data_IF_664658502064
#
_entry.id   IF_664658502064
#
_cell.length_a   1.000
_cell.length_b   1.000
_cell.length_c   1.000
_cell.angle_alpha   90.00
_cell.angle_beta   90.00
_cell.angle_gamma   90.00
#
_symmetry.space_group_name_H-M   'P 1'
#
loop_
_entity.id
_entity.type
_entity.pdbx_description
1 polymer ?
#
# COMPACT_ATOMS: atom_id res chain seq x y z
N UNK A 1 104.12 -114.73 20.04
CA UNK A 1 103.47 -115.27 18.54
C UNK A 1 102.32 -115.51 18.82
N UNK A 2 102.03 -115.79 19.73
CA UNK A 2 99.94 -116.07 19.46
C UNK A 2 99.17 -114.70 19.03
N UNK A 3 99.54 -113.42 19.37
CA UNK A 3 98.67 -112.24 19.63
C UNK A 3 98.74 -112.21 17.73
N UNK A 4 100.17 -112.32 17.45
CA UNK A 4 100.22 -111.61 15.54
C UNK A 4 99.28 -112.81 14.37
N UNK A 5 99.09 -114.16 15.33
CA UNK A 5 98.45 -115.41 14.59
C UNK A 5 96.91 -115.25 14.73
N UNK A 6 96.57 -114.55 15.79
CA UNK A 6 94.97 -113.96 15.86
C UNK A 6 94.74 -112.98 14.91
N UNK A 7 95.30 -111.68 14.91
CA UNK A 7 95.80 -110.90 14.00
C UNK A 7 95.51 -110.90 12.39
N UNK A 8 96.47 -112.06 12.42
CA UNK A 8 95.94 -112.44 10.55
C UNK A 8 95.13 -113.62 10.58
N UNK A 9 94.38 -114.14 11.87
CA UNK A 9 93.15 -114.66 11.40
C UNK A 9 92.00 -114.10 11.40
N UNK A 10 91.88 -113.09 11.98
CA UNK A 10 90.85 -111.91 11.64
C UNK A 10 91.15 -111.07 10.33
N UNK A 11 92.18 -110.64 9.84
CA UNK A 11 92.19 -109.94 8.84
C UNK A 11 91.90 -110.89 7.11
N UNK A 12 92.20 -112.54 7.65
CA UNK A 12 91.42 -113.57 6.42
C UNK A 12 89.87 -113.60 6.87
N UNK A 13 89.24 -113.14 7.66
CA UNK A 13 88.13 -113.46 8.16
C UNK A 13 87.55 -112.24 7.34
N UNK A 14 87.85 -110.80 7.49
CA UNK A 14 87.43 -109.70 6.85
C UNK A 14 87.35 -109.05 5.17
N UNK A 15 87.74 -110.52 4.80
CA UNK A 15 88.00 -110.63 2.85
C UNK A 15 86.60 -111.47 2.77
N UNK A 16 85.71 -110.52 3.26
CA UNK A 16 84.27 -111.00 2.42
C UNK A 16 84.80 -109.97 1.32
N UNK A 17 84.96 -110.71 0.16
CA UNK A 17 85.02 -110.38 -1.40
C UNK A 17 83.40 -110.27 -1.59
N UNK A 18 82.71 -108.91 -1.71
CA UNK A 18 81.57 -109.11 -2.61
C UNK A 18 81.44 -109.97 -3.73
N UNK A 19 81.88 -110.48 -4.08
CA UNK A 19 82.15 -111.76 -4.93
C UNK A 19 80.11 -111.45 -5.64
N UNK A 20 80.37 -110.26 -6.76
CA UNK A 20 79.60 -110.50 -8.11
C UNK A 20 79.09 -111.83 -8.49
N UNK A 21 78.27 -112.66 -8.08
CA UNK A 21 77.77 -113.88 -8.22
C UNK A 21 78.08 -113.63 -9.90
N UNK A 22 78.55 -114.63 -10.21
CA UNK A 22 78.56 -114.28 -12.25
C UNK A 22 78.22 -115.91 -12.71
N UNK A 23 77.26 -116.73 -13.31
CA UNK A 23 77.45 -118.22 -12.95
C UNK A 23 77.67 -118.70 -14.17
N UNK A 24 78.61 -119.45 -14.62
CA UNK A 24 78.85 -119.74 -16.25
C UNK A 24 77.98 -120.04 -17.18
N UNK A 25 77.06 -121.18 -16.45
CA UNK A 25 75.60 -121.49 -17.07
C UNK A 25 74.36 -120.16 -17.45
N UNK A 26 74.45 -118.93 -16.92
CA UNK A 26 73.84 -118.28 -17.28
C UNK A 26 74.40 -116.93 -17.39
N UNK A 27 75.04 -116.55 -19.07
CA UNK A 27 75.31 -115.65 -19.23
C UNK A 27 74.40 -114.37 -19.95
N UNK A 28 75.04 -113.23 -19.77
CA UNK A 28 74.35 -111.58 -19.84
C UNK A 28 73.09 -111.76 -20.71
N UNK A 29 73.41 -112.32 -21.74
CA UNK A 29 71.94 -112.58 -22.99
C UNK A 29 71.05 -113.63 -22.29
N UNK A 30 71.05 -114.27 -20.98
CA UNK A 30 69.96 -115.02 -20.85
C UNK A 30 68.92 -114.58 -20.35
N UNK A 31 67.69 -115.51 -20.60
CA UNK A 31 66.41 -115.06 -20.24
C UNK A 31 66.15 -114.45 -18.81
N UNK A 32 67.17 -115.84 -17.97
CA UNK A 32 66.71 -115.64 -16.83
C UNK A 32 67.77 -115.00 -15.81
N UNK A 33 68.61 -113.78 -16.67
CA UNK A 33 70.52 -113.37 -16.30
C UNK A 33 70.03 -112.44 -14.73
N UNK A 34 68.80 -111.42 -15.82
CA UNK A 34 67.86 -110.75 -13.98
C UNK A 34 67.74 -111.01 -13.11
N UNK A 35 67.01 -111.95 -13.43
CA UNK A 35 66.22 -112.70 -12.27
C UNK A 35 67.33 -113.94 -11.43
N UNK A 36 67.87 -113.76 -11.87
CA UNK A 36 68.64 -115.11 -11.44
C UNK A 36 69.81 -113.92 -10.43
N UNK A 37 70.63 -113.16 -10.84
CA UNK A 37 71.13 -111.99 -10.57
C UNK A 37 70.79 -111.43 -9.36
N UNK A 38 69.16 -111.21 -9.65
CA UNK A 38 68.79 -110.25 -8.44
C UNK A 38 68.42 -111.07 -7.24
N UNK A 39 68.30 -112.51 -7.39
CA UNK A 39 67.58 -113.12 -6.16
C UNK A 39 69.38 -113.99 -5.50
N UNK A 40 70.35 -113.93 -6.66
CA UNK A 40 71.62 -114.30 -5.98
C UNK A 40 72.11 -113.18 -5.16
N UNK A 41 72.02 -111.56 -5.51
CA UNK A 41 72.53 -110.89 -5.03
C UNK A 41 71.91 -110.25 -3.32
N UNK A 42 70.59 -111.22 -3.25
CA UNK A 42 69.88 -110.86 -1.96
C UNK A 42 69.87 -112.08 -1.40
N UNK A 43 70.89 -113.06 -2.04
CA UNK A 43 70.98 -114.34 -0.87
C UNK A 43 69.71 -115.46 -0.85
N UNK A 44 68.91 -115.23 -1.83
CA UNK A 44 67.27 -115.83 -1.75
C UNK A 44 68.16 -117.56 -2.10
N UNK A 45 68.58 -117.31 -3.42
CA UNK A 45 69.39 -118.35 -4.51
C UNK A 45 71.24 -118.43 -4.63
N UNK A 46 71.67 -119.47 -4.23
CA UNK A 46 73.07 -119.56 -3.85
C UNK A 46 73.24 -120.81 -5.22
N UNK A 47 74.22 -120.42 -6.39
CA UNK A 47 74.59 -120.87 -7.31
C UNK A 47 75.60 -122.93 -6.37
N UNK A 48 75.93 -123.40 -7.35
CA UNK A 48 76.79 -124.28 -6.73
C UNK A 48 78.43 -124.06 -6.90
N UNK A 49 79.41 -124.96 -5.89
CA UNK A 49 80.58 -124.17 -6.04
C UNK A 49 81.46 -124.69 -7.34
N UNK A 50 80.89 -124.97 -8.00
CA UNK A 50 81.74 -124.99 -9.75
C UNK A 50 81.26 -123.49 -9.93
N UNK A 51 80.35 -122.94 -9.42
CA UNK A 51 80.21 -121.50 -10.17
C UNK A 51 78.86 -121.71 -11.30
N UNK A 52 78.59 -122.81 -11.35
CA UNK A 52 77.07 -123.02 -12.12
C UNK A 52 76.07 -122.31 -11.38
N UNK A 53 74.70 -122.05 -12.18
CA UNK A 53 73.37 -122.14 -11.51
C UNK A 53 72.73 -123.22 -11.80
N UNK A 54 72.51 -123.91 -12.06
CA UNK A 54 72.12 -125.22 -12.99
C UNK A 54 70.81 -124.95 -13.31
N UNK A 55 70.28 -123.94 -13.92
CA UNK A 55 69.11 -124.06 -13.70
C UNK A 55 67.73 -124.53 -14.65
N UNK A 56 68.44 -125.84 -15.29
CA UNK A 56 68.07 -126.45 -16.18
C UNK A 56 68.16 -127.85 -15.55
N UNK A 57 68.17 -127.84 -13.98
CA UNK A 57 67.81 -128.87 -13.22
C UNK A 57 66.88 -129.47 -12.33
N UNK A 58 66.38 -130.28 -12.20
CA UNK A 58 65.06 -130.35 -11.31
C UNK A 58 65.32 -130.17 -9.86
N UNK A 59 64.74 -129.25 -9.81
CA UNK A 59 65.15 -128.83 -8.07
C UNK A 59 64.07 -129.85 -7.33
N UNK A 60 64.88 -130.14 -5.91
CA UNK A 60 64.47 -130.83 -4.95
C UNK A 60 63.50 -130.06 -3.98
N UNK A 61 62.92 -131.00 -3.11
CA UNK A 61 61.85 -130.68 -1.92
C UNK A 61 63.19 -129.44 -0.95
N UNK A 62 64.05 -130.27 -0.80
CA UNK A 62 65.02 -128.90 0.09
C UNK A 62 65.67 -127.73 -0.17
N UNK A 63 66.03 -127.61 -1.51
CA UNK A 63 66.28 -126.47 -2.27
C UNK A 63 65.11 -125.69 -2.54
N UNK A 64 63.67 -125.76 -2.66
CA UNK A 64 62.55 -125.51 -2.83
C UNK A 64 62.68 -124.88 -1.51
N UNK A 65 62.24 -125.69 -0.23
CA UNK A 65 61.98 -124.60 0.88
C UNK A 65 62.97 -123.74 1.62
N UNK A 66 64.48 -123.83 1.27
CA UNK A 66 65.26 -123.05 1.82
C UNK A 66 64.77 -121.88 1.01
N UNK A 67 64.46 -121.91 -0.30
CA UNK A 67 64.32 -120.77 -1.23
C UNK A 67 63.15 -119.84 -0.57
N UNK A 68 62.48 -120.57 -0.70
CA UNK A 68 61.36 -120.08 0.40
C UNK A 68 61.03 -119.29 1.65
N UNK A 69 62.17 -120.13 2.62
CA UNK A 69 62.50 -119.11 3.83
C UNK A 69 62.96 -118.57 3.69
N UNK A 70 64.16 -118.16 2.91
CA UNK A 70 64.86 -117.02 2.54
C UNK A 70 64.49 -115.92 1.74
N UNK A 71 63.20 -116.19 1.10
CA UNK A 71 62.50 -115.34 0.62
C UNK A 71 61.10 -114.61 1.44
N UNK A 72 60.85 -115.45 2.74
CA UNK A 72 59.81 -114.80 3.07
C UNK A 72 60.82 -113.67 4.52
N UNK A 73 62.10 -114.38 4.81
CA UNK A 73 62.61 -113.48 5.67
C UNK A 73 63.50 -112.22 5.14
N UNK A 74 63.55 -111.95 3.86
CA UNK A 74 63.88 -110.95 2.85
C UNK A 74 62.00 -110.34 2.90
N UNK A 75 61.06 -110.64 2.62
CA UNK A 75 60.05 -109.59 2.73
C UNK A 75 59.92 -109.50 4.43
N UNK A 76 60.11 -109.72 5.17
CA UNK A 76 59.56 -109.56 6.54
C UNK A 76 60.75 -108.34 6.59
N UNK A 77 61.71 -108.39 6.76
CA UNK A 77 63.03 -107.59 7.12
C UNK A 77 62.77 -106.39 6.24
N UNK A 78 62.86 -106.58 4.98
CA UNK A 78 62.92 -105.40 4.15
C UNK A 78 61.84 -104.44 3.19
N UNK A 79 60.64 -105.38 3.49
CA UNK A 79 59.22 -104.57 2.92
C UNK A 79 58.81 -104.50 3.93
N UNK A 80 58.58 -104.54 5.37
CA UNK A 80 57.24 -104.37 5.91
C UNK A 80 58.16 -103.00 6.78
N UNK A 81 59.26 -103.02 6.95
CA UNK A 81 60.02 -101.90 7.38
C UNK A 81 60.09 -100.56 6.55
N UNK A 82 59.70 -100.78 5.13
CA UNK A 82 60.07 -99.34 4.51
C UNK A 82 57.99 -99.37 4.69
N UNK A 83 57.46 -99.99 4.44
CA UNK A 83 56.30 -100.01 4.49
C UNK A 83 55.27 -99.10 5.91
N UNK A 84 55.97 -99.19 6.86
CA UNK A 84 56.10 -98.33 8.22
C UNK A 84 56.36 -97.15 7.97
N UNK A 85 57.23 -97.24 7.44
CA UNK A 85 57.85 -95.51 7.17
C UNK A 85 57.45 -94.89 6.32
N UNK A 86 56.91 -94.95 5.05
CA UNK A 86 55.92 -94.22 4.00
C UNK A 86 54.82 -93.93 5.40
N UNK A 87 54.00 -94.74 5.58
CA UNK A 87 52.95 -94.72 6.61
C UNK A 87 52.85 -93.51 7.68
N UNK A 88 54.21 -93.81 8.17
CA UNK A 88 54.33 -92.90 9.42
C UNK A 88 54.47 -91.41 8.63
N UNK A 89 55.26 -91.50 7.40
CA UNK A 89 55.47 -90.23 6.70
C UNK A 89 53.80 -89.44 5.99
N UNK A 90 53.41 -90.25 5.79
CA UNK A 90 51.81 -90.10 5.27
C UNK A 90 51.10 -89.38 6.72
N UNK A 91 51.14 -90.09 7.85
CA UNK A 91 50.19 -89.63 8.94
C UNK A 91 50.98 -88.03 9.25
N UNK A 92 52.06 -87.96 9.36
CA UNK A 92 52.92 -86.93 9.62
C UNK A 92 52.48 -85.85 8.52
N UNK A 93 52.56 -85.92 7.30
CA UNK A 93 52.27 -85.09 6.27
C UNK A 93 50.91 -84.50 6.52
N UNK A 94 49.39 -85.45 6.77
CA UNK A 94 48.01 -85.86 7.29
C UNK A 94 48.21 -84.23 8.25
N UNK A 95 49.15 -84.47 9.32
CA UNK A 95 49.23 -83.78 10.78
C UNK A 95 49.59 -82.68 10.64
N UNK A 96 50.47 -82.25 9.76
CA UNK A 96 51.27 -80.81 9.19
C UNK A 96 50.07 -80.10 8.09
N UNK A 97 49.23 -81.01 7.96
CA UNK A 97 47.71 -79.88 7.17
C UNK A 97 47.22 -79.00 8.54
N UNK A 98 47.46 -78.87 9.62
CA UNK A 98 46.71 -78.45 10.63
C UNK A 98 47.18 -76.92 10.55
N UNK A 99 47.87 -76.35 9.09
CA UNK A 99 47.75 -74.83 8.97
C UNK A 99 46.72 -74.05 8.54
N UNK A 100 45.32 -75.43 8.16
CA UNK A 100 44.42 -74.76 7.45
C UNK A 100 43.40 -74.59 8.38
N UNK A 101 43.58 -75.02 9.98
CA UNK A 101 42.70 -74.32 10.69
C UNK A 101 42.42 -72.69 10.62
N UNK A 102 43.80 -72.08 10.99
CA UNK A 102 43.94 -70.31 11.55
C UNK A 102 43.72 -69.67 9.96
N UNK A 103 43.56 -70.02 9.29
CA UNK A 103 43.46 -69.66 8.14
C UNK A 103 41.80 -69.56 8.03
N UNK A 104 41.17 -70.88 7.88
CA UNK A 104 40.02 -70.93 7.95
C UNK A 104 39.49 -70.15 8.97
N UNK A 105 39.29 -70.37 10.69
CA UNK A 105 39.10 -69.33 11.42
C UNK A 105 38.85 -68.02 11.28
N UNK A 106 40.35 -67.62 10.70
CA UNK A 106 40.36 -66.52 10.13
C UNK A 106 39.42 -65.87 8.92
N UNK A 107 39.32 -66.41 8.55
CA UNK A 107 37.69 -66.40 6.90
C UNK A 107 36.95 -66.55 7.61
N UNK A 108 36.81 -67.48 8.55
CA UNK A 108 35.06 -67.84 9.17
C UNK A 108 34.80 -66.21 10.37
N UNK A 109 35.86 -65.57 10.71
CA UNK A 109 35.78 -64.54 11.26
C UNK A 109 35.54 -63.19 10.28
N UNK A 110 35.77 -62.93 9.17
CA UNK A 110 35.76 -62.08 8.04
C UNK A 110 34.37 -62.54 8.00
N UNK A 111 34.11 -63.45 7.31
CA UNK A 111 32.39 -63.94 7.08
C UNK A 111 31.76 -63.45 7.97
N UNK A 112 31.49 -63.44 9.24
CA UNK A 112 30.83 -63.30 10.28
C UNK A 112 30.79 -61.82 10.00
N UNK A 113 31.92 -60.98 10.28
CA UNK A 113 32.03 -59.81 9.99
C UNK A 113 30.95 -58.87 8.52
N UNK A 114 31.74 -60.10 7.30
CA UNK A 114 30.84 -59.37 6.41
C UNK A 114 28.83 -59.25 6.76
N UNK A 115 28.79 -60.56 7.22
CA UNK A 115 27.41 -60.72 7.29
C UNK A 115 26.91 -59.83 8.53
N UNK A 116 27.87 -59.10 9.73
CA UNK A 116 26.80 -58.26 9.98
C UNK A 116 26.35 -57.32 9.51
N UNK A 117 28.23 -56.28 8.65
CA UNK A 117 27.53 -55.76 7.35
C UNK A 117 26.57 -55.87 6.73
N UNK A 118 26.24 -56.62 5.93
CA UNK A 118 25.08 -56.81 5.24
C UNK A 118 23.59 -56.53 5.74
N UNK A 119 23.86 -57.51 7.18
CA UNK A 119 22.47 -57.23 7.52
C UNK A 119 22.38 -55.88 8.55
N UNK A 120 23.45 -54.98 8.59
CA UNK A 120 23.35 -53.60 8.64
C UNK A 120 23.30 -52.99 7.65
N UNK A 121 23.28 -52.85 6.44
CA UNK A 121 23.11 -52.45 5.03
C UNK A 121 21.72 -52.42 4.64
N UNK A 122 20.98 -53.63 5.23
CA UNK A 122 19.39 -54.05 4.54
C UNK A 122 18.79 -53.34 5.27
N UNK A 123 19.28 -53.37 6.73
CA UNK A 123 18.49 -52.26 7.55
C UNK A 123 18.49 -50.78 6.87
N UNK A 124 19.69 -50.08 6.69
CA UNK A 124 19.32 -48.96 6.43
C UNK A 124 18.95 -48.54 5.10
N UNK A 125 18.87 -49.67 4.16
CA UNK A 125 18.28 -49.80 2.99
C UNK A 125 16.51 -49.47 3.29
N UNK A 126 16.61 -50.32 4.72
CA UNK A 126 15.14 -50.22 4.73
C UNK A 126 13.98 -49.10 5.25
N UNK A 127 15.18 -48.47 6.07
CA UNK A 127 14.85 -47.19 7.00
C UNK A 127 15.07 -46.08 5.41
N UNK A 128 15.44 -45.86 4.90
CA UNK A 128 15.95 -44.84 3.70
C UNK A 128 14.55 -45.53 2.80
N UNK A 129 13.96 -46.61 2.14
CA UNK A 129 13.13 -47.03 1.67
C UNK A 129 11.79 -45.61 2.41
N UNK A 130 11.77 -46.47 3.66
CA UNK A 130 10.32 -45.93 4.34
C UNK A 130 10.32 -44.01 4.37
N UNK A 131 11.69 -43.27 4.54
CA UNK A 131 11.74 -42.02 4.36
C UNK A 131 11.68 -41.92 3.00
N UNK A 132 11.64 -42.27 2.13
CA UNK A 132 11.59 -42.06 0.56
C UNK A 132 9.78 -42.33 0.45
N UNK A 133 9.19 -42.66 1.06
CA UNK A 133 7.63 -43.58 0.84
C UNK A 133 7.19 -41.88 1.66
N UNK A 134 7.60 -41.46 3.02
CA UNK A 134 7.11 -40.35 3.82
C UNK A 134 7.35 -39.06 2.77
N UNK A 135 8.59 -39.17 2.12
CA UNK A 135 8.90 -37.83 1.27
C UNK A 135 7.64 -37.51 0.40
N UNK A 136 7.48 -38.72 0.08
CA UNK A 136 6.11 -38.78 -1.22
C UNK A 136 4.88 -38.30 -0.95
N UNK A 137 4.52 -38.86 0.32
CA UNK A 137 3.15 -38.14 1.03
C UNK A 137 3.37 -36.81 1.06
N UNK A 138 4.66 -36.28 2.05
CA UNK A 138 4.64 -34.57 1.97
C UNK A 138 4.83 -33.72 1.05
N UNK A 139 5.29 -34.22 -0.09
CA UNK A 139 5.15 -33.73 -1.49
C UNK A 139 3.44 -34.01 -2.34
N UNK A 140 3.14 -34.39 -2.16
CA UNK A 140 1.64 -34.68 -2.33
C UNK A 140 1.02 -33.69 -1.62
N UNK A 141 0.81 -33.32 -0.42
CA UNK A 141 0.43 -32.75 0.88
C UNK A 141 0.76 -31.06 0.50
N UNK A 142 2.14 -30.80 0.22
CA UNK A 142 2.83 -29.55 -0.18
C UNK A 142 2.04 -28.93 -1.49
N UNK A 143 1.95 -29.93 -2.26
CA UNK A 143 1.50 -29.55 -3.84
C UNK A 143 -0.59 -29.63 -3.39
N UNK A 144 -0.99 -30.12 -2.68
CA UNK A 144 -2.26 -29.57 -2.12
C UNK A 144 -2.38 -28.08 -1.55
N UNK A 145 -1.67 -28.38 -0.82
CA UNK A 145 -1.30 -26.84 0.13
C UNK A 145 -0.81 -25.87 -0.99
N UNK A 146 -0.44 -25.84 -2.04
CA UNK A 146 0.28 -24.99 -3.04
C UNK A 146 -0.84 -24.63 -3.90
N UNK A 147 -1.85 -25.57 -4.22
CA UNK A 147 -3.14 -25.21 -4.74
C UNK A 147 -4.28 -24.61 -4.13
N UNK A 148 -4.12 -24.79 -2.62
CA UNK A 148 -4.93 -24.07 -1.78
C UNK A 148 -4.07 -22.58 -1.56
N UNK A 149 -3.25 -22.43 -1.61
CA UNK A 149 -2.82 -20.95 -1.34
C UNK A 149 -2.66 -20.13 -3.49
N UNK A 150 -2.38 -20.97 -4.28
CA UNK A 150 -2.95 -20.59 -4.89
C UNK A 150 -4.36 -19.68 -5.43
N UNK A 151 -5.51 -20.52 -5.23
CA UNK A 151 -6.44 -19.74 -5.07
C UNK A 151 -6.77 -19.15 -3.75
N UNK A 152 -5.96 -19.25 -2.42
CA UNK A 152 -6.17 -18.08 -1.75
C UNK A 152 -5.70 -16.83 -2.45
N UNK A 153 -5.07 -16.56 -3.16
CA UNK A 153 -4.31 -15.61 -4.08
C UNK A 153 -5.56 -14.88 -4.66
N UNK A 154 -5.82 -13.30 -4.12
CA UNK A 154 -6.67 -12.33 -4.22
C UNK A 154 -7.76 -13.02 -5.77
N UNK A 155 -8.67 -13.01 -5.36
CA UNK A 155 -9.64 -13.24 -6.43
C UNK A 155 -9.80 -11.85 -7.26
N UNK A 156 -9.66 -11.98 -8.75
CA UNK A 156 -9.35 -11.12 -9.52
C UNK A 156 -10.49 -9.67 -9.44
N UNK A 157 -11.72 -10.20 -8.96
CA UNK A 157 -12.49 -9.88 -8.74
C UNK A 157 -13.01 -8.78 -7.56
N UNK A 158 -12.19 -8.94 -6.18
CA UNK A 158 -12.15 -7.93 -5.28
C UNK A 158 -11.29 -6.56 -5.55
N UNK A 159 -10.10 -6.74 -6.54
CA UNK A 159 -9.26 -6.15 -7.78
C UNK A 159 -10.05 -4.73 -8.08
N UNK A 160 -11.31 -5.21 -8.85
CA UNK A 160 -12.05 -4.73 -9.76
C UNK A 160 -12.96 -3.93 -8.66
N UNK A 161 -13.64 -4.49 -7.74
CA UNK A 161 -15.12 -4.13 -6.84
C UNK A 161 -13.52 -2.44 -5.94
N UNK A 162 -12.77 -2.71 -5.70
CA UNK A 162 -11.77 -2.08 -4.88
C UNK A 162 -11.34 -0.75 -6.01
N UNK A 163 -11.32 -0.95 -7.39
CA UNK A 163 -10.94 0.01 -8.52
C UNK A 163 -12.31 0.93 -8.68
N UNK A 164 -13.45 0.16 -8.36
CA UNK A 164 -14.49 1.27 -8.55
C UNK A 164 -14.80 1.83 -7.59
N UNK A 165 -14.66 1.31 -6.34
CA UNK A 165 -14.97 2.36 -4.76
C UNK A 165 -14.01 2.96 -5.04
N UNK A 166 -12.65 2.87 -5.27
CA UNK A 166 -12.21 4.35 -5.76
C UNK A 166 -12.53 5.16 -6.60
N UNK A 167 -13.38 4.95 -7.48
CA UNK A 167 -13.54 5.89 -8.34
C UNK A 167 -14.71 6.66 -8.15
N UNK A 168 -15.84 5.84 -7.24
CA UNK A 168 -17.04 6.01 -6.47
C UNK A 168 -16.51 7.42 -5.55
N UNK A 169 -15.52 6.72 -5.05
CA UNK A 169 -14.64 7.94 -3.71
C UNK A 169 -14.29 9.13 -4.33
N UNK A 170 -13.43 9.32 -5.59
CA UNK A 170 -13.23 10.23 -6.52
C UNK A 170 -14.23 11.36 -6.62
N UNK A 171 -15.02 10.66 -7.06
CA UNK A 171 -17.06 11.07 -7.77
C UNK A 171 -17.35 11.85 -5.89
N UNK A 172 -17.42 11.24 -5.20
CA UNK A 172 -17.87 11.93 -4.28
C UNK A 172 -17.02 12.86 -3.69
N UNK A 173 -15.85 13.14 -3.62
CA UNK A 173 -14.66 13.66 -2.80
C UNK A 173 -14.90 15.14 -4.51
N UNK A 174 -15.00 15.00 -5.81
CA UNK A 174 -15.73 15.88 -6.84
C UNK A 174 -16.96 16.66 -6.23
N UNK A 175 -17.68 16.24 -5.79
CA UNK A 175 -19.63 16.72 -5.78
C UNK A 175 -19.08 17.08 -4.08
N UNK A 176 -18.14 16.53 -2.86
CA UNK A 176 -17.88 17.80 -1.95
C UNK A 176 -17.21 19.18 -2.16
N UNK A 177 -16.41 19.24 -3.34
CA UNK A 177 -15.69 20.24 -3.08
C UNK A 177 -16.81 20.99 -3.91
N UNK A 178 -17.82 20.72 -4.71
CA UNK A 178 -18.77 21.44 -5.55
C UNK A 178 -19.17 22.19 -4.20
N UNK A 179 -19.84 21.26 -3.63
CA UNK A 179 -20.59 21.77 -2.33
C UNK A 179 -20.47 22.82 -1.77
N UNK A 180 -19.26 22.65 -1.61
CA UNK A 180 -18.12 23.53 -0.74
C UNK A 180 -18.59 25.14 -1.29
N UNK A 181 -18.14 25.50 -2.33
CA UNK A 181 -17.85 26.25 -3.38
C UNK A 181 -19.70 26.74 -3.30
N UNK A 182 -20.67 25.86 -3.64
CA UNK A 182 -22.05 26.22 -3.23
C UNK A 182 -22.07 27.25 -1.77
N UNK A 183 -21.98 26.27 -0.90
CA UNK A 183 -22.01 26.49 0.92
C UNK A 183 -20.96 28.36 1.20
N UNK A 184 -19.75 28.60 -0.02
CA UNK A 184 -19.74 29.97 0.24
C UNK A 184 -20.40 31.05 -0.72
N UNK A 185 -20.87 30.57 -1.62
CA UNK A 185 -22.09 31.61 -2.55
C UNK A 185 -23.05 32.08 -1.57
N UNK A 186 -23.82 30.88 -0.77
CA UNK A 186 -24.69 30.74 0.50
C UNK A 186 -24.25 32.40 1.56
N UNK A 187 -23.37 32.01 1.45
CA UNK A 187 -22.66 32.67 3.06
C UNK A 187 -22.60 34.42 2.42
N UNK A 188 -21.94 34.60 1.03
CA UNK A 188 -21.79 35.35 0.54
C UNK A 188 -22.59 36.53 0.46
N UNK A 189 -24.27 35.77 -0.11
CA UNK A 189 -25.27 36.17 -0.48
C UNK A 189 -26.12 36.52 1.07
N UNK A 190 -25.70 36.40 2.08
CA UNK A 190 -25.81 36.28 3.38
C UNK A 190 -25.58 37.61 3.90
N UNK A 191 -24.19 37.81 3.86
CA UNK A 191 -23.65 38.86 3.78
C UNK A 191 -24.19 40.16 3.04
N UNK A 192 -24.71 40.06 1.31
CA UNK A 192 -24.85 41.00 1.06
C UNK A 192 -26.93 41.62 1.71
N UNK A 193 -27.32 40.55 1.23
CA UNK A 193 -28.71 40.30 2.59
C UNK A 193 -28.92 41.35 3.66
N UNK A 194 -27.65 41.43 4.41
CA UNK A 194 -27.56 42.27 5.61
C UNK A 194 -27.40 43.35 5.35
N UNK A 195 -26.04 44.21 4.25
CA UNK A 195 -26.06 45.14 3.65
C UNK A 195 -27.58 46.01 3.06
N UNK A 196 -27.92 45.32 2.41
CA UNK A 196 -29.25 45.31 2.04
C UNK A 196 -30.45 46.27 3.19
N UNK A 197 -30.71 45.16 3.69
CA UNK A 197 -31.37 45.30 5.41
C UNK A 197 -30.92 46.89 6.01
N UNK A 198 -29.38 46.82 6.05
CA UNK A 198 -28.96 48.48 6.69
C UNK A 198 -29.79 48.90 5.76
N UNK A 199 -28.95 49.59 4.29
CA UNK A 199 -29.81 50.42 3.24
C UNK A 199 -31.57 50.83 3.59
N UNK A 200 -32.05 49.69 3.60
CA UNK A 200 -33.69 49.94 4.14
C UNK A 200 -33.85 50.37 5.47
N UNK A 201 -33.03 50.09 6.13
CA UNK A 201 -33.18 50.72 7.70
C UNK A 201 -32.86 52.30 7.57
N UNK A 202 -31.37 52.65 6.66
CA UNK A 202 -31.39 53.88 6.57
C UNK A 202 -32.35 55.31 5.71
N UNK A 203 -33.26 54.44 4.95
CA UNK A 203 -33.87 54.79 3.57
C UNK A 203 -35.30 55.12 4.48
N UNK A 204 -35.71 54.23 5.26
CA UNK A 204 -36.58 54.40 6.05
C UNK A 204 -36.58 55.83 7.16
N UNK A 205 -35.19 55.79 7.50
CA UNK A 205 -34.81 57.01 8.34
C UNK A 205 -34.95 58.34 7.88
N UNK A 206 -34.64 58.01 6.46
CA UNK A 206 -34.53 59.46 5.59
C UNK A 206 -35.68 59.61 4.90
N UNK A 207 -36.94 58.88 5.16
CA UNK A 207 -38.33 59.06 4.56
C UNK A 207 -38.58 59.58 6.12
N UNK A 208 -38.65 59.21 7.10
CA UNK A 208 -38.80 59.87 8.73
C UNK A 208 -38.75 61.30 8.33
N UNK A 209 -37.21 61.48 8.34
CA UNK A 209 -37.31 62.60 8.61
C UNK A 209 -37.78 63.83 6.85
N UNK A 210 -38.01 63.00 5.78
CA UNK A 210 -38.62 64.24 5.07
C UNK A 210 -40.16 64.32 5.26
N UNK A 211 -40.51 63.35 6.04
CA UNK A 211 -41.85 63.59 6.08
C UNK A 211 -42.23 64.23 7.58
N UNK A 212 -41.31 65.09 8.24
CA UNK A 212 -41.42 65.43 9.22
C UNK A 212 -40.78 67.16 9.01
N UNK A 213 -40.18 67.39 7.65
CA UNK A 213 -40.16 68.50 7.07
C UNK A 213 -40.90 68.52 6.30
N UNK A 214 -41.52 67.97 5.70
CA UNK A 214 -43.07 68.20 5.25
C UNK A 214 -43.86 68.67 5.72
N UNK A 215 -44.22 68.12 7.10
CA UNK A 215 -44.97 68.58 7.65
C UNK A 215 -44.57 70.09 8.65
N UNK A 216 -43.68 70.32 8.65
CA UNK A 216 -43.01 71.32 9.12
C UNK A 216 -43.02 72.63 7.84
N UNK A 217 -43.03 72.89 6.62
CA UNK A 217 -43.54 73.70 5.53
C UNK A 217 -44.98 73.81 5.82
N UNK A 218 -45.41 72.60 5.49
CA UNK A 218 -46.38 72.71 5.97
C UNK A 218 -47.32 73.87 6.73
N UNK A 219 -46.95 73.56 8.15
CA UNK A 219 -46.48 74.56 8.81
C UNK A 219 -46.73 76.16 9.01
N UNK A 220 -44.88 76.04 8.26
CA UNK A 220 -44.61 77.43 7.52
C UNK A 220 -45.43 78.14 6.90
N UNK A 221 -46.11 77.51 6.29
CA UNK A 221 -47.33 77.72 4.75
C UNK A 221 -48.80 77.65 5.08
N UNK A 222 -49.08 78.08 6.58
CA UNK A 222 -50.07 78.33 7.26
C UNK A 222 -50.67 79.78 6.63
N UNK A 223 -51.31 79.80 5.57
CA UNK A 223 -52.38 80.13 4.93
C UNK A 223 -52.89 81.09 5.28
N UNK A 224 -53.66 80.62 6.93
CA UNK A 224 -54.16 81.39 7.79
C UNK A 224 -53.66 83.10 8.55
N UNK A 225 -52.44 83.03 8.35
CA UNK A 225 -51.50 83.62 9.01
C UNK A 225 -52.08 85.43 7.38
N UNK A 226 -51.75 84.73 6.41
CA UNK A 226 -51.99 85.56 4.84
C UNK A 226 -53.16 85.74 4.78
N UNK A 227 -54.23 85.20 5.70
CA UNK A 227 -55.40 85.24 5.01
C UNK A 227 -56.45 86.28 6.01
N UNK A 228 -55.35 86.05 7.00
CA UNK A 228 -56.09 87.60 8.27
C UNK A 228 -55.02 88.87 8.04
N UNK A 229 -54.26 88.49 7.56
CA UNK A 229 -53.51 89.77 6.53
C UNK A 229 -54.41 90.44 5.68
N UNK A 230 -54.51 89.57 4.56
CA UNK A 230 -55.38 90.28 3.59
C UNK A 230 -56.95 90.53 3.92
N UNK A 231 -57.40 89.80 4.57
CA UNK A 231 -58.88 90.38 5.42
C UNK A 231 -58.59 91.41 6.05
N UNK A 232 -57.31 91.94 6.36
CA UNK A 232 -57.68 93.40 7.31
C UNK A 232 -56.93 94.69 6.21
N UNK A 233 -56.29 93.85 5.43
CA UNK A 233 -55.97 94.88 4.00
C UNK A 233 -57.32 95.03 2.84
N UNK A 234 -58.26 94.16 3.02
CA UNK A 234 -59.70 94.34 2.60
C UNK A 234 -60.22 95.38 3.11
N UNK A 235 -60.30 94.87 4.39
CA UNK A 235 -61.27 95.93 4.96
C UNK A 235 -60.66 97.38 5.53
N UNK A 236 -59.43 97.59 5.38
CA UNK A 236 -58.65 98.90 5.11
C UNK A 236 -59.27 98.86 3.64
N UNK A 237 -59.12 98.80 2.68
CA UNK A 237 -59.38 99.25 1.13
C UNK A 237 -60.97 99.65 1.18
N UNK A 238 -61.90 98.61 1.66
CA UNK A 238 -63.23 99.13 1.63
C UNK A 238 -63.75 100.38 2.59
N UNK A 239 -62.47 100.48 3.59
CA UNK A 239 -62.77 102.16 4.46
C UNK A 239 -62.19 102.98 3.44
N UNK A 240 -61.36 103.40 2.80
CA UNK A 240 -60.69 104.38 1.71
C UNK A 240 -61.49 104.20 0.27
N UNK A 241 -62.37 103.10 0.30
CA UNK A 241 -62.87 103.10 -0.61
C UNK A 241 -64.07 104.40 -0.49
N UNK A 242 -64.84 103.44 0.52
CA UNK A 242 -65.95 104.34 1.23
C UNK A 242 -65.57 106.11 1.92
N UNK A 243 -64.31 106.13 1.87
CA UNK A 243 -63.93 107.92 2.20
C UNK A 243 -63.63 108.59 0.88
N UNK A 244 -63.60 107.62 -0.25
CA UNK A 244 -63.32 108.21 -1.24
C UNK A 244 -64.70 108.50 -2.41
N UNK A 245 -65.28 107.92 -2.53
CA UNK A 245 -67.34 107.92 -2.39
C UNK A 245 -67.78 109.34 -1.73
N UNK A 246 -67.22 109.54 -0.20
CA UNK A 246 -68.02 110.28 0.03
C UNK A 246 -66.79 112.06 -0.28
N UNK A 247 -65.76 111.76 -0.44
CA UNK A 247 -65.24 112.59 -1.02
C UNK A 247 -65.81 113.34 -2.47
N UNK A 248 -65.74 111.76 -3.19
CA UNK A 248 -66.33 112.25 -4.39
C UNK A 248 -67.84 113.00 -4.56
N UNK A 249 -68.72 112.58 -3.16
CA UNK A 249 -69.64 113.72 -3.60
C UNK A 249 -69.68 114.64 -2.74
N UNK A 250 -68.75 115.20 -2.22
CA UNK A 250 -68.78 116.39 -1.39
C UNK A 250 -68.04 117.39 -2.45
N UNK A 251 -67.31 116.67 -2.89
CA UNK A 251 -66.77 117.83 -4.53
C UNK A 251 -67.78 118.00 -5.55
N UNK A 252 -68.81 117.07 -5.53
CA UNK A 252 -69.99 116.96 -6.44
C UNK A 252 -70.97 118.33 -5.60
N UNK A 253 -71.14 118.35 -4.84
CA UNK A 253 -71.60 119.39 -4.05
C UNK A 253 -71.20 120.58 -3.99
N UNK A 254 -69.68 120.70 -3.51
CA UNK A 254 -68.87 122.37 -3.61
C UNK A 254 -68.72 122.69 -5.48
N UNK A 255 -68.42 122.08 -6.43
CA UNK A 255 -68.94 122.40 -7.88
C UNK A 255 -70.48 122.94 -7.97
N UNK A 256 -71.69 122.90 -7.44
CA UNK A 256 -72.70 123.05 -7.41
C UNK A 256 -72.65 124.36 -6.67
N UNK A 257 -72.35 124.56 -5.65
CA UNK A 257 -72.69 125.87 -4.66
C UNK A 257 -71.52 127.02 -5.56
N UNK A 258 -70.15 126.37 -6.11
CA UNK A 258 -69.66 127.35 -6.85
C UNK A 258 -70.51 127.63 -8.51
N UNK A 259 -71.24 126.70 -8.98
CA UNK A 259 -71.80 127.03 -10.03
C UNK A 259 -73.11 128.37 -9.91
N UNK A 260 -73.85 127.95 -8.62
CA UNK A 260 -74.72 128.81 -8.48
C UNK A 260 -74.13 129.85 -7.45
N UNK A 261 -73.04 130.19 -6.90
CA UNK A 261 -72.27 131.44 -6.49
C UNK A 261 -72.13 132.31 -7.81
N UNK A 262 -71.76 132.00 -8.82
CA UNK A 262 -71.04 132.02 -10.11
C UNK A 262 -72.31 133.06 -11.02
N UNK A 263 -73.50 132.60 -11.00
CA UNK A 263 -74.65 132.76 -11.25
C UNK A 263 -75.36 133.99 -10.39
N UNK A 264 -75.45 134.11 -9.35
CA UNK A 264 -75.75 135.32 -8.24
C UNK A 264 -74.55 136.16 -8.66
N UNK A 265 -73.27 136.15 -8.75
CA UNK A 265 -71.88 136.97 -8.99
C UNK A 265 -72.60 137.71 -10.48
N UNK A 266 -72.95 136.70 -11.57
CA UNK A 266 -73.03 137.09 -12.96
C UNK A 266 -74.27 138.01 -12.64
N UNK A 267 -75.78 137.97 -12.15
CA UNK A 267 -76.68 138.24 -12.37
C UNK A 267 -76.23 139.57 -10.94
N UNK A 268 -75.78 139.58 -10.26
CA UNK A 268 -75.77 140.90 -9.79
C UNK A 268 -74.39 141.75 -10.31
N UNK A 269 -73.71 141.66 -11.34
CA UNK A 269 -72.84 142.36 -12.44
C UNK A 269 -73.89 143.22 -13.02
N UNK A 270 -74.89 142.26 -13.81
CA UNK A 270 -75.89 142.76 -14.54
C UNK A 270 -77.06 143.63 -14.07
N UNK A 271 -76.83 143.09 -12.66
CA UNK A 271 -78.06 144.64 -11.69
C UNK A 271 -77.14 145.96 -11.74
N UNK A 272 -75.92 145.71 -11.17
CA UNK A 272 -74.67 146.57 -11.60
C UNK A 272 -74.85 147.57 -13.06
N UNK A 273 -74.83 146.93 -13.78
CA UNK A 273 -74.60 147.69 -15.24
C UNK A 273 -75.98 148.55 -15.61
N UNK A 274 -77.19 147.48 -14.86
CA UNK A 274 -78.24 148.48 -15.06
C UNK A 274 -78.66 149.96 -14.39
N UNK A 275 -78.03 149.91 -12.95
CA UNK A 275 -77.84 150.49 -12.14
C UNK A 275 -76.91 151.73 -12.60
N UNK A 276 -75.75 151.37 -13.20
CA UNK A 276 -75.35 152.38 -14.09
C UNK A 276 -75.44 152.54 -15.37
N UNK A 277 -76.47 152.26 -15.85
CA UNK A 277 -77.15 152.96 -17.26
C UNK A 277 -78.19 153.91 -17.11
N UNK A 278 -79.17 153.65 -15.86
CA UNK A 278 -80.32 154.43 -15.06
C UNK A 278 -79.71 155.85 -15.19
N UNK A 279 -77.80 156.05 -14.18
CA UNK A 279 -77.14 157.23 -14.21
C UNK A 279 -77.18 157.74 -15.44
N UNK A 280 -77.89 157.10 -16.03
CA UNK A 280 -77.54 158.79 -17.62
C UNK A 280 -78.20 159.54 -18.14
N UNK A 281 -79.42 158.83 -17.73
CA UNK A 281 -81.26 159.73 -18.47
C UNK A 281 -81.76 160.88 -17.32
N UNK A 282 -81.80 160.96 -16.20
CA UNK A 282 -82.70 161.66 -15.29
C UNK A 282 -82.12 162.31 -14.09
N UNK A 283 -82.01 163.51 -13.78
CA UNK A 283 -81.89 164.52 -12.57
C UNK A 283 -82.02 163.83 -11.54
N UNK A 284 -81.84 163.47 -10.31
CA UNK A 284 -81.39 163.33 -9.41
C UNK A 284 -81.13 161.83 -8.30
N UNK A 285 -79.87 162.18 -7.48
CA UNK A 285 -79.49 161.37 -6.23
C UNK A 285 -78.10 160.64 -6.93
N UNK A 286 -76.98 161.34 -6.23
CA UNK A 286 -75.35 160.69 -6.67
C UNK A 286 -75.29 159.33 -6.05
N UNK A 287 -74.39 158.36 -6.62
CA UNK A 287 -74.12 156.75 -6.36
C UNK A 287 -73.78 157.06 -5.13
N UNK A 288 -73.10 157.63 -4.78
CA UNK A 288 -71.62 157.72 -3.24
C UNK A 288 -73.33 157.58 -1.97
N UNK A 289 -74.31 158.16 -1.95
CA UNK A 289 -75.41 158.37 -1.28
C UNK A 289 -75.69 157.12 -0.86
N UNK A 290 -76.30 156.33 -1.84
CA UNK A 290 -76.83 154.96 -1.94
C UNK A 290 -75.88 154.11 -1.65
N UNK A 291 -74.10 154.19 -1.90
CA UNK A 291 -73.17 153.28 -1.56
C UNK A 291 -73.18 153.20 -0.26
N UNK A 292 -73.24 154.40 0.48
CA UNK A 292 -72.98 154.89 1.80
C UNK A 292 -74.22 154.24 2.64
N UNK A 293 -75.15 154.41 2.69
CA UNK A 293 -76.28 153.77 2.93
C UNK A 293 -76.44 152.31 3.36
N UNK A 294 -76.09 151.64 1.86
CA UNK A 294 -75.64 149.81 1.84
C UNK A 294 -74.66 149.82 2.75
N UNK A 295 -73.11 150.54 2.65
CA UNK A 295 -72.13 150.57 3.31
C UNK A 295 -72.59 150.08 5.17
N UNK A 296 -73.68 151.33 5.08
CA UNK A 296 -73.96 151.47 6.80
C UNK A 296 -74.65 150.32 6.96
N UNK A 297 -76.51 149.46 6.36
CA UNK A 297 -76.65 148.79 6.04
C UNK A 297 -76.26 147.44 6.27
N UNK A 298 -75.24 146.73 5.71
CA UNK A 298 -74.41 145.94 5.69
C UNK A 298 -73.85 146.10 7.01
N UNK A 299 -73.08 146.53 7.12
CA UNK A 299 -72.27 146.47 8.33
C UNK A 299 -73.21 146.20 9.70
N UNK A 300 -74.24 146.82 9.72
CA UNK A 300 -75.33 146.70 10.65
C UNK A 300 -75.73 144.93 10.53
N UNK A 301 -76.22 144.81 9.54
CA UNK A 301 -76.57 143.54 9.58
C UNK A 301 -75.56 142.18 10.13
N UNK A 302 -73.76 142.58 9.57
CA UNK A 302 -73.49 141.80 10.26
C UNK A 302 -73.20 141.95 11.55
N UNK A 303 -73.07 143.19 12.28
CA UNK A 303 -73.03 143.37 13.83
C UNK A 303 -73.92 142.49 14.17
N UNK A 304 -74.97 143.06 13.83
CA UNK A 304 -76.26 141.66 14.41
C UNK A 304 -76.51 140.40 14.74
N UNK A 305 -75.53 139.86 13.19
CA UNK A 305 -75.31 138.11 12.93
C UNK A 305 -74.52 137.72 13.87
N UNK A 306 -73.26 138.80 14.21
CA UNK A 306 -72.21 138.75 15.54
C UNK A 306 -72.48 138.65 16.75
N UNK A 307 -73.66 139.46 16.93
CA UNK A 307 -74.26 139.52 18.21
C UNK A 307 -75.25 138.16 18.97
N UNK A 308 -75.54 137.38 18.04
CA UNK A 308 -76.57 136.24 18.03
C UNK A 308 -76.27 135.18 18.15
N UNK A 309 -74.95 134.39 18.01
CA UNK A 309 -74.28 133.10 18.03
C UNK A 309 -73.00 133.30 18.87
#
# INVERSE_FOLDING_TARGET
MKRILMSVLIIIFTFSLAFSVNFKDVPVNHWAYDAVQRIASIGILEGYPDGTFKGLEQVNRYQLTLTVSRTIDYIEQNLISTLAEKISELDKKLSSNSGSSDDVKLLNSKISSLDEKTTSLEKNISDLKNSYELLGYTVSKLDNLQKKVDALSVPKDTSTEVTELKKDIEKLNSQFSDLSAVISNYENMGTDLNALNANVSTNKKDISDVKTLISALNAKVDLKADENKIKLLDSKISKIESVSSQNSSNLSTVLSLTSKNKNEIDALADSVKQLNSKKSDSNGIDFMDILLSVLISAGVSIAVVAFMK
#
